data_IF_631009572197
#
_entry.id   IF_631009572197
#
_cell.length_a   1.000
_cell.length_b   1.000
_cell.length_c   1.000
_cell.angle_alpha   90.00
_cell.angle_beta   90.00
_cell.angle_gamma   90.00
#
_symmetry.space_group_name_H-M   'P 1'
#
loop_
_entity.id
_entity.type
_entity.pdbx_description
1 polymer ?
#
# COMPACT_ATOMS: atom_id res chain seq x y z
N UNK A 1 0.14 -10.87 58.83
CA UNK A 1 0.33 -9.84 58.08
C UNK A 1 -0.11 -9.95 56.65
N UNK A 2 -0.75 -9.12 56.32
CA UNK A 2 -1.62 -9.34 55.29
C UNK A 2 -0.78 -9.64 54.14
N UNK A 3 -1.28 -10.21 53.37
CA UNK A 3 -0.61 -10.27 51.93
C UNK A 3 -0.87 -9.52 51.14
N UNK A 4 -0.33 -8.01 50.06
CA UNK A 4 -0.70 -7.13 49.92
C UNK A 4 -0.85 -7.23 48.75
N UNK A 5 -1.97 -7.01 48.25
CA UNK A 5 -2.98 -7.65 46.72
C UNK A 5 -2.05 -6.56 46.15
N UNK A 6 -1.55 -6.64 45.03
CA UNK A 6 -0.60 -6.03 44.21
C UNK A 6 -1.68 -5.62 42.76
N UNK A 7 -2.22 -4.31 43.24
CA UNK A 7 -3.56 -4.10 42.09
C UNK A 7 -2.74 -3.87 41.01
N UNK A 8 -2.93 -4.65 39.55
CA UNK A 8 -2.80 -4.65 38.78
C UNK A 8 -3.38 -3.34 37.91
N UNK A 9 -2.57 -2.40 36.73
CA UNK A 9 -2.84 -1.62 36.51
C UNK A 9 -3.53 -1.90 34.84
N UNK A 10 -4.47 -1.16 34.60
CA UNK A 10 -4.79 -1.56 33.06
C UNK A 10 -3.80 -0.42 31.98
N UNK A 11 -2.88 -1.21 31.33
CA UNK A 11 -2.27 -0.80 29.96
C UNK A 11 -2.66 0.27 29.08
N UNK A 12 -4.19 0.21 28.97
CA UNK A 12 -4.91 0.87 27.88
C UNK A 12 -5.30 2.66 28.36
N UNK A 13 -5.78 2.56 29.66
CA UNK A 13 -6.24 3.70 30.47
C UNK A 13 -5.88 3.53 31.80
N UNK A 14 -5.06 2.98 32.37
CA UNK A 14 -5.07 3.23 33.79
C UNK A 14 -5.55 3.14 35.25
N UNK A 15 -6.81 2.17 34.19
CA UNK A 15 -7.79 2.32 35.89
C UNK A 15 -7.73 0.67 36.24
N UNK A 16 -8.02 0.28 37.19
CA UNK A 16 -7.56 -1.03 37.93
C UNK A 16 -7.60 -2.41 37.04
N UNK A 17 -7.22 -3.03 36.71
CA UNK A 17 -7.05 -4.19 35.99
C UNK A 17 -7.79 -5.57 36.25
N UNK A 18 -8.33 -6.19 35.18
CA UNK A 18 -9.42 -7.14 35.97
C UNK A 18 -8.24 -8.62 35.38
N UNK A 19 -7.54 -8.20 34.94
CA UNK A 19 -6.27 -9.48 34.79
C UNK A 19 -6.35 -9.70 33.09
N UNK A 20 -5.07 -10.32 32.91
CA UNK A 20 -4.72 -10.58 31.19
C UNK A 20 -6.04 -11.37 30.83
N UNK A 21 -6.55 -10.24 29.55
CA UNK A 21 -7.50 -10.18 28.38
C UNK A 21 -7.21 -10.09 26.98
N UNK A 22 -7.06 -10.68 25.92
CA UNK A 22 -5.92 -10.61 24.74
C UNK A 22 -4.85 -10.44 24.82
N UNK A 23 -3.94 -11.07 25.66
CA UNK A 23 -2.63 -11.24 25.66
C UNK A 23 -2.32 -10.07 26.75
N UNK A 24 -3.26 -9.22 27.36
CA UNK A 24 -2.69 -7.85 28.22
C UNK A 24 -3.71 -7.65 29.47
N UNK A 25 -2.93 -7.09 30.57
CA UNK A 25 -3.04 -6.56 31.85
C UNK A 25 -4.30 -5.53 31.37
N UNK A 26 -5.25 -5.55 31.51
CA UNK A 26 -6.26 -4.50 31.02
C UNK A 26 -7.48 -4.77 31.75
N UNK A 27 -8.21 -3.76 32.10
CA UNK A 27 -9.74 -3.20 32.94
C UNK A 27 -10.96 -3.87 32.21
N UNK A 28 -11.91 -4.13 32.83
CA UNK A 28 -13.14 -4.72 32.18
C UNK A 28 -13.85 -4.23 30.98
N UNK A 29 -13.21 -2.63 31.46
CA UNK A 29 -13.50 -1.10 30.44
C UNK A 29 -13.05 -1.75 28.76
N UNK A 30 -11.90 -1.75 28.92
CA UNK A 30 -11.13 -2.23 28.04
C UNK A 30 -11.51 -3.66 27.23
N UNK A 31 -11.44 -4.49 27.96
CA UNK A 31 -12.04 -6.04 27.85
C UNK A 31 -13.11 -6.06 26.73
N UNK A 32 -14.27 -5.62 27.30
CA UNK A 32 -15.37 -5.35 26.34
C UNK A 32 -15.24 -4.59 25.30
N UNK A 33 -14.76 -3.24 25.30
CA UNK A 33 -14.08 -2.15 23.92
C UNK A 33 -13.87 -3.07 22.65
N UNK A 34 -12.81 -3.33 23.02
CA UNK A 34 -11.99 -4.24 22.25
C UNK A 34 -12.53 -5.44 21.58
N UNK A 35 -13.35 -6.23 22.81
CA UNK A 35 -14.10 -6.91 21.91
C UNK A 35 -15.28 -7.11 21.25
N UNK A 36 -15.88 -5.80 21.39
CA UNK A 36 -17.18 -5.25 19.94
C UNK A 36 -16.47 -4.74 19.16
N UNK A 37 -15.25 -3.99 19.27
CA UNK A 37 -14.75 -3.55 17.94
C UNK A 37 -14.05 -4.23 17.30
N UNK A 38 -13.20 -5.21 17.58
CA UNK A 38 -12.60 -6.82 17.11
C UNK A 38 -13.92 -7.50 16.51
N UNK A 39 -14.63 -7.93 17.10
CA UNK A 39 -16.17 -8.66 16.15
C UNK A 39 -16.57 -7.95 15.63
N UNK A 40 -17.13 -6.49 15.79
CA UNK A 40 -17.62 -5.82 14.61
C UNK A 40 -17.10 -5.15 13.66
N UNK A 41 -16.21 -5.51 13.62
CA UNK A 41 -14.97 -4.47 12.56
C UNK A 41 -15.17 -3.20 12.40
N UNK A 42 -15.61 -2.88 13.60
CA UNK A 42 -16.26 -1.14 13.46
C UNK A 42 -14.84 -0.63 13.48
N UNK A 43 -14.94 0.63 12.41
CA UNK A 43 -14.03 1.64 12.28
C UNK A 43 -14.50 3.11 12.69
N UNK A 44 -13.67 3.56 13.41
CA UNK A 44 -14.08 4.57 13.64
C UNK A 44 -12.93 5.82 14.07
N UNK A 45 -13.17 6.94 13.69
CA UNK A 45 -12.75 8.05 12.74
C UNK A 45 -12.47 8.90 14.02
N UNK A 46 -11.34 9.73 14.44
CA UNK A 46 -10.81 10.68 15.41
C UNK A 46 -11.36 12.22 14.61
N UNK A 47 -11.95 12.68 15.83
CA UNK A 47 -12.53 14.05 15.71
C UNK A 47 -11.28 15.16 15.80
N UNK A 48 -10.51 14.81 17.03
CA UNK A 48 -9.29 15.50 17.51
C UNK A 48 -7.75 15.39 16.88
N UNK A 49 -7.47 15.24 16.13
CA UNK A 49 -5.80 14.83 15.21
C UNK A 49 -5.32 13.19 15.87
N UNK A 50 -6.06 12.13 16.19
CA UNK A 50 -5.48 11.34 16.31
C UNK A 50 -4.48 10.95 17.07
N UNK A 51 -4.40 11.50 18.79
CA UNK A 51 -3.89 11.50 19.56
C UNK A 51 -4.52 11.95 21.14
N UNK A 52 -6.01 11.90 21.21
CA UNK A 52 -6.74 11.77 22.30
C UNK A 52 -5.97 10.85 23.63
N UNK A 53 -5.59 11.52 24.71
CA UNK A 53 -5.65 11.03 26.01
C UNK A 53 -6.57 9.95 26.10
N UNK A 54 -5.94 9.13 26.43
CA UNK A 54 -7.27 7.61 27.09
C UNK A 54 -6.91 7.43 28.42
N UNK A 55 -7.81 7.82 29.78
CA UNK A 55 -7.04 7.73 30.57
C UNK A 55 -8.42 6.94 31.52
N UNK A 56 -8.75 6.77 32.73
CA UNK A 56 -9.97 6.35 32.96
C UNK A 56 -11.25 7.08 33.12
N UNK A 57 -11.04 8.22 33.01
CA UNK A 57 -11.95 9.49 33.14
C UNK A 57 -12.66 9.86 31.65
N UNK A 58 -11.70 9.63 31.03
CA UNK A 58 -12.37 10.23 29.52
C UNK A 58 -11.77 9.28 28.16
N UNK A 59 -11.53 8.31 28.62
CA UNK A 59 -11.44 6.76 27.67
C UNK A 59 -12.62 6.63 26.78
N UNK A 60 -13.95 7.36 27.13
CA UNK A 60 -14.85 7.18 26.23
C UNK A 60 -15.22 8.25 25.17
N UNK A 61 -14.23 9.68 24.93
CA UNK A 61 -14.48 10.73 24.27
C UNK A 61 -14.07 10.06 22.97
N UNK A 62 -12.93 9.34 22.98
CA UNK A 62 -12.61 9.13 21.29
C UNK A 62 -12.37 7.53 21.20
N UNK A 63 -13.51 6.95 20.38
CA UNK A 63 -13.39 5.83 20.19
C UNK A 63 -11.98 5.13 19.47
N UNK A 64 -11.86 5.96 18.18
CA UNK A 64 -10.52 6.09 17.30
C UNK A 64 -9.40 5.69 18.06
N UNK A 65 -9.13 6.79 18.99
CA UNK A 65 -7.57 6.45 19.78
C UNK A 65 -7.46 5.66 21.19
N UNK A 66 -8.68 5.45 21.34
CA UNK A 66 -8.78 4.03 22.51
C UNK A 66 -8.66 2.67 21.71
N UNK A 67 -9.61 2.94 20.62
CA UNK A 67 -8.91 1.42 19.77
C UNK A 67 -7.48 1.14 19.48
N UNK A 68 -6.92 2.59 18.62
CA UNK A 68 -5.64 2.70 18.72
C UNK A 68 -4.54 2.57 19.70
N UNK A 69 -5.05 2.58 20.41
CA UNK A 69 -4.00 2.01 22.30
C UNK A 69 -4.42 1.02 22.48
N UNK A 70 -5.77 0.18 22.09
CA UNK A 70 -5.52 -1.23 22.50
C UNK A 70 -4.84 -2.33 21.38
N UNK A 71 -4.41 -1.46 20.33
CA UNK A 71 -3.77 -2.48 19.59
C UNK A 71 -2.21 -1.89 20.33
N UNK A 72 -1.76 -0.69 20.47
CA UNK A 72 -0.57 -0.28 20.64
C UNK A 72 0.13 -0.97 22.02
N UNK A 73 -0.81 -1.62 22.61
CA UNK A 73 -0.26 -2.00 24.03
C UNK A 73 -0.20 -3.35 23.83
N UNK A 74 -0.38 -4.28 22.66
CA UNK A 74 -0.35 -5.54 22.41
C UNK A 74 -1.67 -6.44 22.35
N UNK A 75 -3.04 -5.65 22.23
CA UNK A 75 -4.25 -6.30 22.72
C UNK A 75 -4.51 -7.40 21.15
N UNK A 76 -4.56 -8.80 20.95
CA UNK A 76 -4.23 -10.13 20.90
C UNK A 76 -5.57 -9.65 19.72
N UNK A 77 -6.27 -9.38 18.18
CA UNK A 77 -7.66 -9.63 18.25
C UNK A 77 -8.06 -11.11 17.83
N UNK A 78 -6.64 -11.86 17.30
CA UNK A 78 -7.64 -13.35 17.08
C UNK A 78 -7.85 -14.36 18.67
N UNK A 79 -7.49 -13.64 19.46
CA UNK A 79 -8.21 -14.14 20.87
C UNK A 79 -9.31 -13.48 21.14
N UNK A 80 -10.18 -12.71 20.04
CA UNK A 80 -11.75 -13.07 19.94
C UNK A 80 -12.67 -13.94 19.20
N UNK A 81 -12.50 -14.73 19.84
CA UNK A 81 -13.44 -15.80 19.37
C UNK A 81 -14.36 -15.55 18.95
N UNK A 82 -15.24 -16.36 17.38
CA UNK A 82 -16.60 -15.93 17.13
C UNK A 82 -17.45 -16.48 17.42
N UNK A 83 -18.41 -16.82 17.65
CA UNK A 83 -19.67 -17.00 18.18
C UNK A 83 -19.33 -18.60 19.01
N UNK A 84 -20.24 -18.68 20.43
CA UNK A 84 -20.26 -19.56 21.29
C UNK A 84 -21.52 -19.85 20.81
N UNK A 85 -22.00 -21.47 19.92
CA UNK A 85 -22.87 -21.61 20.23
C UNK A 85 -23.67 -21.63 21.18
N UNK A 86 -24.69 -21.73 21.42
CA UNK A 86 -25.74 -21.41 22.00
C UNK A 86 -26.03 -22.76 22.42
N UNK A 87 -25.32 -23.45 23.47
CA UNK A 87 -25.67 -24.50 23.84
C UNK A 87 -27.28 -24.87 24.78
N UNK A 88 -27.77 -25.15 23.97
CA UNK A 88 -29.07 -25.48 24.31
C UNK A 88 -29.05 -26.42 25.47
N UNK A 89 -28.69 -26.28 26.66
CA UNK A 89 -28.83 -26.75 27.85
C UNK A 89 -30.26 -26.51 28.29
N UNK A 90 -30.98 -27.41 28.09
CA UNK A 90 -32.26 -27.57 28.37
C UNK A 90 -33.53 -28.56 27.60
N UNK A 91 -33.32 -30.30 28.17
CA UNK A 91 -33.65 -30.45 28.37
C UNK A 91 -33.71 -32.65 28.80
N UNK A 92 -33.97 -32.29 30.00
CA UNK A 92 -33.67 -34.14 30.58
C UNK A 92 -34.84 -34.63 30.05
N UNK A 93 -34.46 -36.03 29.73
CA UNK A 93 -35.55 -37.05 29.63
C UNK A 93 -37.14 -36.64 28.63
N UNK A 94 -37.31 -37.77 28.03
CA UNK A 94 -37.92 -38.83 27.96
C UNK A 94 -37.73 -39.98 26.52
N UNK A 95 -38.46 -41.03 26.93
CA UNK A 95 -38.00 -42.17 25.87
C UNK A 95 -38.76 -42.18 24.80
N UNK A 96 -38.43 -43.03 24.12
CA UNK A 96 -38.74 -43.57 22.71
C UNK A 96 -40.10 -43.50 22.01
N UNK A 97 -39.71 -43.87 20.28
CA UNK A 97 -40.77 -44.67 19.68
C UNK A 97 -41.57 -44.31 18.17
N UNK A 98 -40.99 -44.19 17.15
CA UNK A 98 -41.71 -44.48 15.97
C UNK A 98 -42.55 -44.10 15.03
N UNK A 99 -42.09 -43.86 13.73
CA UNK A 99 -43.23 -44.02 12.61
C UNK A 99 -43.27 -42.91 11.38
N UNK A 100 -43.47 -43.06 10.62
CA UNK A 100 -43.73 -42.58 8.99
C UNK A 100 -44.01 -41.18 8.82
N UNK A 101 -44.10 -40.92 7.36
CA UNK A 101 -43.96 -39.86 6.91
C UNK A 101 -45.15 -39.55 6.20
N UNK A 102 -45.25 -39.22 4.95
CA UNK A 102 -46.16 -37.89 4.63
C UNK A 102 -47.40 -37.78 4.05
N UNK A 103 -47.74 -36.20 3.12
CA UNK A 103 -48.08 -36.26 2.62
C UNK A 103 -48.65 -34.32 2.16
N UNK A 104 -48.12 -34.29 1.25
CA UNK A 104 -48.88 -32.60 0.54
C UNK A 104 -50.21 -32.83 -0.01
N UNK A 105 -50.50 -31.31 -0.09
CA UNK A 105 -51.35 -30.71 -1.16
C UNK A 105 -50.81 -29.08 -1.74
N UNK A 106 -50.78 -29.31 -3.28
CA UNK A 106 -49.85 -28.52 -3.85
C UNK A 106 -51.51 -27.77 -4.66
N UNK A 107 -51.59 -26.76 -5.17
CA UNK A 107 -51.73 -25.98 -6.20
C UNK A 107 -52.47 -24.60 -6.14
N UNK A 108 -52.39 -23.32 -7.29
CA UNK A 108 -52.39 -23.91 -8.80
C UNK A 108 -52.15 -22.27 -9.35
N UNK A 109 -50.75 -22.48 -9.98
CA UNK A 109 -51.20 -21.77 -11.82
C UNK A 109 -51.43 -19.97 -11.56
N UNK A 110 -50.96 -18.96 -12.35
CA UNK A 110 -51.31 -19.32 -13.62
C UNK A 110 -50.45 -17.88 -14.60
N UNK A 111 -49.48 -18.48 -15.42
CA UNK A 111 -49.17 -17.56 -16.67
C UNK A 111 -48.48 -16.44 -16.43
N UNK A 112 -47.37 -15.83 -16.71
CA UNK A 112 -46.47 -15.88 -18.17
C UNK A 112 -46.47 -14.62 -19.30
N UNK A 113 -45.20 -13.80 -19.75
CA UNK A 113 -44.60 -14.67 -19.78
C UNK A 113 -43.31 -13.45 -20.68
N UNK A 114 -42.31 -14.16 -20.79
CA UNK A 114 -40.92 -13.16 -22.09
C UNK A 114 -40.68 -11.28 -21.53
N UNK A 115 -39.46 -11.50 -22.22
CA UNK A 115 -38.27 -11.52 -22.68
C UNK A 115 -37.45 -10.15 -22.93
N UNK A 116 -35.85 -10.16 -22.09
CA UNK A 116 -34.55 -10.09 -23.33
C UNK A 116 -34.20 -9.13 -22.25
N UNK A 117 -32.74 -9.41 -22.41
CA UNK A 117 -31.61 -8.57 -21.83
C UNK A 117 -30.70 -8.00 -23.04
N UNK A 118 -30.07 -6.96 -21.98
CA UNK A 118 -29.44 -6.33 -22.33
C UNK A 118 -28.69 -4.69 -21.99
N UNK A 119 -27.42 -5.05 -21.22
CA UNK A 119 -26.26 -4.80 -20.78
C UNK A 119 -25.73 -3.25 -21.61
N UNK A 120 -25.29 -2.30 -20.52
CA UNK A 120 -23.56 -1.53 -20.67
C UNK A 120 -23.95 0.01 -19.99
N UNK A 121 -22.75 -0.15 -19.37
CA UNK A 121 -21.87 0.81 -18.67
C UNK A 121 -22.15 2.13 -18.38
N UNK A 122 -21.47 2.58 -17.14
CA UNK A 122 -21.56 3.95 -16.43
C UNK A 122 -19.84 4.74 -16.61
N UNK A 123 -19.53 5.66 -17.53
CA UNK A 123 -18.20 5.70 -17.57
C UNK A 123 -18.46 6.95 -16.78
N UNK A 124 -17.16 7.09 -16.01
CA UNK A 124 -16.75 8.30 -14.99
C UNK A 124 -15.34 9.00 -16.18
N UNK A 125 -16.35 11.06 -16.64
CA UNK A 125 -14.92 11.42 -16.94
C UNK A 125 -15.07 12.52 -15.98
N UNK A 126 -13.68 12.42 -15.89
CA UNK A 126 -13.55 14.43 -15.36
C UNK A 126 -11.99 14.70 -15.21
N UNK A 127 -11.07 14.91 -16.18
CA UNK A 127 -9.55 15.77 -16.56
C UNK A 127 -9.92 17.27 -15.95
N UNK A 128 -9.01 18.09 -15.60
CA UNK A 128 -8.12 19.12 -15.83
C UNK A 128 -7.06 19.51 -15.19
N UNK A 129 -6.38 20.03 -16.08
CA UNK A 129 -5.12 20.82 -15.45
C UNK A 129 -5.50 22.33 -14.97
N UNK A 130 -4.51 22.86 -14.45
CA UNK A 130 -4.70 24.31 -14.34
C UNK A 130 -3.34 25.56 -14.89
N UNK A 131 -3.55 26.59 -15.71
CA UNK A 131 -3.11 27.40 -15.65
C UNK A 131 -3.95 28.64 -16.03
N UNK A 132 -3.58 29.83 -14.96
CA UNK A 132 -3.84 31.39 -15.31
C UNK A 132 -5.17 32.06 -15.66
N UNK A 133 -5.61 32.46 -15.29
CA UNK A 133 -5.35 34.50 -15.49
C UNK A 133 -6.81 35.09 -14.73
N UNK A 134 -6.95 36.12 -14.17
CA UNK A 134 -7.61 37.03 -13.61
C UNK A 134 -8.52 37.13 -14.48
N UNK A 135 -10.00 37.60 -13.86
CA UNK A 135 -10.76 38.94 -13.22
C UNK A 135 -11.75 39.04 -13.02
N UNK A 136 -12.28 39.55 -11.69
CA UNK A 136 -13.61 40.18 -10.90
C UNK A 136 -14.92 40.67 -11.75
N UNK A 137 -15.66 40.21 -10.92
CA UNK A 137 -16.71 41.03 -10.50
C UNK A 137 -17.61 41.02 -9.54
N UNK A 138 -17.71 41.46 -8.72
CA UNK A 138 -18.82 41.46 -7.70
C UNK A 138 -20.40 41.60 -7.40
N UNK A 139 -21.22 41.31 -6.97
CA UNK A 139 -22.07 42.20 -6.01
C UNK A 139 -23.56 41.80 -6.00
N UNK A 140 -24.10 41.24 -4.92
CA UNK A 140 -25.72 41.13 -3.99
C UNK A 140 -26.68 40.72 -5.17
N UNK A 141 -27.65 39.91 -4.05
CA UNK A 141 -28.69 40.35 -3.29
C UNK A 141 -29.67 40.54 -3.54
N UNK A 142 -30.68 40.34 -3.91
CA UNK A 142 -32.38 40.06 -3.48
C UNK A 142 -33.50 39.29 -3.80
N UNK A 143 -34.26 38.84 -3.13
CA UNK A 143 -35.98 38.21 -3.62
C UNK A 143 -36.97 38.92 -3.73
N UNK A 144 -37.68 38.12 -4.12
CA UNK A 144 -39.46 38.51 -4.17
C UNK A 144 -39.75 38.34 -5.86
N UNK A 145 -40.91 37.78 -6.07
CA UNK A 145 -42.12 36.84 -5.17
C UNK A 145 -43.07 35.29 -5.40
N UNK A 146 -43.43 34.69 -4.23
CA UNK A 146 -44.45 33.89 -4.28
C UNK A 146 -45.50 34.30 -4.71
N UNK A 147 -46.50 34.08 -6.11
CA UNK A 147 -47.97 32.80 -5.43
C UNK A 147 -48.63 32.50 -6.97
N UNK A 148 -49.38 31.40 -7.21
CA UNK A 148 -49.34 30.13 -7.35
C UNK A 148 -50.09 29.39 -8.43
N UNK A 149 -49.97 28.29 -8.48
CA UNK A 149 -51.08 27.42 -9.30
C UNK A 149 -50.38 25.76 -9.06
N UNK A 150 -51.24 25.14 -8.08
CA UNK A 150 -51.55 23.80 -8.33
C UNK A 150 -51.06 22.51 -8.93
N UNK A 151 -50.63 21.85 -7.81
CA UNK A 151 -50.88 20.47 -8.55
C UNK A 151 -50.30 18.85 -8.36
N UNK A 152 -50.63 18.54 -7.30
CA UNK A 152 -49.60 16.89 -6.69
C UNK A 152 -48.37 16.65 -6.03
N UNK A 153 -49.05 16.91 -4.78
CA UNK A 153 -49.16 15.74 -3.45
C UNK A 153 -49.44 14.41 -3.92
N UNK A 154 -49.05 13.07 -3.02
CA UNK A 154 -48.22 12.86 -2.33
C UNK A 154 -47.22 11.93 -2.12
N UNK A 155 -45.97 11.31 -1.44
CA UNK A 155 -44.99 10.56 -1.49
C UNK A 155 -45.19 9.80 -0.12
N UNK A 156 -45.82 8.67 0.34
CA UNK A 156 -45.49 8.48 1.29
C UNK A 156 -44.39 6.92 1.63
N UNK A 157 -43.66 7.29 2.66
CA UNK A 157 -42.44 6.40 3.65
C UNK A 157 -42.43 4.81 2.46
N UNK A 158 -41.06 4.95 2.52
CA UNK A 158 -40.41 3.09 2.34
C UNK A 158 -39.80 2.78 3.68
N UNK A 159 -40.48 2.11 4.31
CA UNK A 159 -40.07 1.71 5.40
C UNK A 159 -38.87 0.38 5.56
N UNK A 160 -38.17 -0.01 6.39
CA UNK A 160 -37.04 -0.61 6.10
C UNK A 160 -37.21 -2.49 6.23
N UNK A 161 -36.90 -2.64 5.00
CA UNK A 161 -36.65 -4.59 4.20
C UNK A 161 -35.45 -4.78 4.91
N UNK A 162 -36.09 -6.14 6.33
CA UNK A 162 -35.67 -6.69 6.24
C UNK A 162 -34.42 -8.07 5.99
N UNK A 163 -33.23 -7.59 5.65
CA UNK A 163 -32.41 -8.96 5.46
C UNK A 163 -32.29 -9.97 6.31
N UNK A 164 -32.78 -11.09 5.47
CA UNK A 164 -32.58 -12.36 6.35
C UNK A 164 -30.97 -12.64 5.71
N UNK A 165 -29.69 -13.00 6.52
CA UNK A 165 -28.73 -13.29 6.04
C UNK A 165 -28.52 -14.64 4.83
N UNK A 166 -27.96 -13.89 3.80
CA UNK A 166 -27.89 -15.47 2.79
C UNK A 166 -25.94 -15.83 3.09
N UNK A 167 -25.95 -16.77 3.23
CA UNK A 167 -24.57 -17.46 3.65
C UNK A 167 -23.64 -17.67 2.66
N UNK A 168 -23.53 -15.96 2.35
CA UNK A 168 -22.50 -16.16 1.28
C UNK A 168 -21.58 -14.66 1.35
N UNK A 169 -20.83 -14.53 2.82
CA UNK A 169 -20.08 -13.89 3.54
C UNK A 169 -18.34 -14.44 4.15
N UNK A 170 -17.92 -15.59 3.77
CA UNK A 170 -17.05 -16.32 4.16
C UNK A 170 -16.09 -16.56 3.25
N UNK A 171 -15.61 -16.03 2.27
CA UNK A 171 -14.12 -15.90 2.05
C UNK A 171 -14.04 -14.64 1.04
N UNK A 172 -13.48 -14.14 2.74
CA UNK A 172 -12.58 -13.22 2.27
C UNK A 172 -11.13 -13.80 3.48
N UNK A 173 -10.02 -14.04 2.63
CA UNK A 173 -9.08 -14.40 3.14
C UNK A 173 -8.22 -13.38 4.19
N UNK A 174 -8.00 -14.12 5.92
CA UNK A 174 -7.43 -13.00 6.72
C UNK A 174 -6.24 -12.68 6.49
N UNK A 175 -6.04 -11.60 6.28
CA UNK A 175 -4.72 -11.25 6.39
C UNK A 175 -3.56 -12.40 6.17
N UNK A 176 -2.67 -12.22 5.38
CA UNK A 176 -2.52 -13.68 5.39
C UNK A 176 -0.50 -13.77 6.23
N UNK A 177 -1.07 -13.68 7.58
CA UNK A 177 0.27 -13.92 8.17
C UNK A 177 0.99 -15.76 7.37
N UNK A 178 1.85 -15.30 6.58
CA UNK A 178 2.80 -16.73 6.35
C UNK A 178 2.85 -17.47 7.97
N UNK A 179 2.78 -18.45 6.88
CA UNK A 179 3.08 -19.46 8.68
C UNK A 179 4.41 -20.29 8.33
N UNK A 180 5.06 -19.77 6.98
CA UNK A 180 6.23 -19.66 6.45
C UNK A 180 6.88 -18.45 6.13
N UNK A 181 7.79 -17.88 6.98
CA UNK A 181 8.96 -16.37 6.70
C UNK A 181 9.36 -16.62 5.04
N UNK A 182 9.58 -17.94 4.53
CA UNK A 182 9.64 -18.00 3.31
C UNK A 182 9.41 -17.65 1.82
N UNK A 183 8.14 -17.90 2.52
CA UNK A 183 6.81 -17.59 1.37
C UNK A 183 6.11 -16.22 1.54
N UNK A 184 6.62 -15.03 2.48
CA UNK A 184 6.14 -13.86 2.61
C UNK A 184 6.75 -12.94 1.31
N UNK A 185 5.73 -12.65 0.76
CA UNK A 185 5.87 -11.44 -0.30
C UNK A 185 7.01 -10.67 -0.12
N UNK A 186 7.59 -9.91 1.05
CA UNK A 186 8.57 -9.27 0.59
C UNK A 186 9.80 -10.48 0.79
N UNK A 187 10.07 -11.56 1.06
CA UNK A 187 11.22 -12.63 0.99
C UNK A 187 11.06 -12.77 -0.39
N UNK A 188 10.29 -12.99 -1.31
CA UNK A 188 9.98 -13.11 -2.60
C UNK A 188 10.34 -12.30 -3.36
N UNK A 189 9.98 -11.29 -3.32
CA UNK A 189 10.88 -9.50 -3.90
C UNK A 189 12.33 -9.77 -3.83
N UNK A 190 13.06 -9.64 -2.78
CA UNK A 190 14.04 -9.76 -2.35
C UNK A 190 14.80 -10.96 -2.81
N UNK A 191 14.44 -12.15 -3.14
CA UNK A 191 14.90 -13.24 -3.86
C UNK A 191 14.69 -12.94 -5.33
N UNK A 192 13.99 -12.43 -6.22
CA UNK A 192 13.82 -11.70 -7.22
C UNK A 192 14.84 -10.92 -7.53
N UNK A 193 14.99 -10.10 -6.72
CA UNK A 193 15.86 -8.91 -6.56
C UNK A 193 17.55 -9.12 -6.63
N UNK A 194 17.82 -10.01 -6.18
CA UNK A 194 19.07 -10.57 -5.68
C UNK A 194 19.53 -11.38 -7.49
N UNK A 195 18.48 -12.34 -7.46
CA UNK A 195 18.76 -13.07 -8.80
C UNK A 195 18.89 -11.85 -10.41
N UNK A 196 18.38 -11.09 -10.46
CA UNK A 196 18.30 -10.20 -11.10
C UNK A 196 19.82 -9.30 -11.30
N UNK A 197 19.83 -9.13 -9.62
CA UNK A 197 21.46 -8.49 -9.25
C UNK A 197 22.56 -9.09 -9.99
N UNK A 198 22.55 -10.35 -10.11
CA UNK A 198 23.62 -11.37 -10.14
C UNK A 198 23.24 -11.90 -11.29
N UNK A 199 23.09 -11.39 -12.15
CA UNK A 199 22.94 -11.45 -13.64
C UNK A 199 23.80 -10.40 -14.49
N UNK A 200 24.48 -11.67 -15.31
CA UNK A 200 25.86 -11.18 -16.04
C UNK A 200 25.91 -11.53 -17.44
N UNK A 201 26.15 -10.90 -18.09
CA UNK A 201 26.70 -11.17 -19.88
C UNK A 201 28.49 -12.10 -19.49
N UNK A 202 28.72 -12.95 -20.74
CA UNK A 202 30.38 -13.21 -20.55
C UNK A 202 30.84 -12.59 -21.19
N UNK A 203 30.99 -11.23 -21.00
CA UNK A 203 31.51 -9.70 -21.71
C UNK A 203 32.77 -9.10 -20.54
N UNK A 204 33.60 -8.68 -21.09
CA UNK A 204 34.62 -7.95 -20.17
C UNK A 204 34.16 -6.78 -19.43
N UNK A 205 34.69 -6.87 -18.28
CA UNK A 205 33.98 -6.23 -16.91
C UNK A 205 33.85 -4.62 -16.99
N UNK A 206 34.09 -3.80 -18.19
CA UNK A 206 33.38 -2.26 -18.62
C UNK A 206 33.71 -2.58 -20.12
N UNK A 207 31.97 -2.21 -20.82
CA UNK A 207 32.32 -2.01 -22.16
C UNK A 207 32.98 -0.96 -22.48
N UNK A 208 34.26 -0.89 -23.66
CA UNK A 208 34.73 0.65 -23.83
C UNK A 208 33.22 1.37 -23.92
N UNK A 209 33.84 2.76 -23.93
CA UNK A 209 32.85 4.10 -24.48
C UNK A 209 32.50 3.98 -25.76
N UNK A 210 30.62 3.76 -25.87
CA UNK A 210 30.33 2.92 -26.33
C UNK A 210 30.11 4.42 -28.18
N UNK A 211 30.77 4.29 -28.90
CA UNK A 211 31.45 4.90 -30.64
C UNK A 211 29.87 4.59 -30.92
N UNK A 212 29.15 5.90 -30.63
CA UNK A 212 27.54 5.77 -31.30
C UNK A 212 26.73 4.69 -31.14
N UNK A 213 25.52 4.91 -30.86
CA UNK A 213 24.34 4.07 -30.42
C UNK A 213 23.25 4.90 -31.95
N UNK A 214 22.75 3.69 -32.59
CA UNK A 214 22.34 4.09 -33.54
C UNK A 214 20.58 4.34 -32.73
N UNK A 215 19.40 5.40 -33.15
CA UNK A 215 18.52 5.54 -32.44
C UNK A 215 18.04 4.36 -32.82
N UNK A 216 17.10 3.51 -31.09
CA UNK A 216 16.71 2.82 -31.57
C UNK A 216 15.45 3.07 -30.15
N UNK A 217 14.18 2.59 -31.06
CA UNK A 217 12.58 2.78 -30.18
C UNK A 217 13.11 1.89 -29.07
N UNK A 218 12.51 3.03 -27.93
CA UNK A 218 11.68 2.03 -26.70
C UNK A 218 11.98 0.54 -26.99
N UNK A 219 10.46 0.66 -27.92
CA UNK A 219 9.95 -1.00 -28.13
C UNK A 219 10.97 -2.19 -28.53
N UNK A 220 12.14 -1.71 -29.41
CA UNK A 220 12.52 -2.41 -29.74
C UNK A 220 14.04 -2.64 -28.29
N UNK A 221 14.11 -1.57 -27.45
CA UNK A 221 15.09 -1.95 -26.42
C UNK A 221 14.49 -2.31 -25.79
N UNK A 222 13.02 -2.74 -25.55
CA UNK A 222 12.67 -3.36 -24.27
C UNK A 222 12.55 -4.57 -24.81
N UNK A 223 12.44 -4.62 -25.68
CA UNK A 223 12.03 -6.51 -26.60
C UNK A 223 14.09 -7.41 -26.06
N UNK A 224 14.63 -5.97 -26.68
CA UNK A 224 15.94 -6.72 -27.05
C UNK A 224 17.15 -5.83 -25.81
N UNK A 225 17.30 -5.89 -24.35
CA UNK A 225 17.70 -4.90 -23.64
C UNK A 225 19.48 -5.02 -23.74
N UNK A 226 20.03 -6.39 -24.24
CA UNK A 226 21.24 -6.19 -24.88
C UNK A 226 22.12 -5.51 -25.73
N UNK A 227 20.82 -4.70 -26.77
CA UNK A 227 20.83 -3.69 -27.51
C UNK A 227 21.57 -2.68 -26.68
N UNK A 228 20.87 -2.15 -25.37
CA UNK A 228 21.30 -1.09 -24.79
C UNK A 228 22.68 -1.04 -24.32
N UNK A 229 23.15 -2.14 -23.29
CA UNK A 229 23.81 -2.05 -22.50
C UNK A 229 24.02 -3.76 -22.34
N UNK A 230 25.08 -4.57 -21.98
CA UNK A 230 25.98 -5.63 -21.61
C UNK A 230 25.12 -5.43 -20.24
N UNK A 231 25.01 -6.78 -19.80
CA UNK A 231 25.19 -7.10 -17.99
C UNK A 231 26.66 -7.17 -17.42
N UNK A 232 26.98 -6.24 -17.15
CA UNK A 232 28.09 -6.20 -16.08
C UNK A 232 27.63 -6.02 -14.55
N UNK A 233 28.15 -6.22 -13.86
CA UNK A 233 28.07 -5.97 -12.58
C UNK A 233 28.10 -4.41 -12.01
N UNK A 234 26.94 -4.46 -11.49
CA UNK A 234 26.74 -3.45 -10.98
C UNK A 234 27.60 -2.71 -9.64
N UNK A 235 28.18 -1.47 -9.69
CA UNK A 235 28.88 -1.06 -8.34
C UNK A 235 28.55 0.64 -8.02
N UNK A 236 28.35 0.48 -6.86
CA UNK A 236 27.65 1.62 -6.47
C UNK A 236 28.75 2.59 -5.75
N UNK A 237 30.11 1.92 -5.95
CA UNK A 237 31.31 2.67 -5.12
C UNK A 237 31.67 3.99 -5.20
N UNK A 238 32.14 5.22 -5.09
CA UNK A 238 32.38 6.28 -5.60
C UNK A 238 33.84 6.22 -6.28
N UNK A 239 33.92 5.31 -7.28
CA UNK A 239 35.28 5.25 -7.63
C UNK A 239 35.68 6.38 -8.15
N UNK A 240 34.75 7.09 -9.56
CA UNK A 240 35.21 7.72 -10.61
C UNK A 240 33.84 8.69 -10.33
N UNK A 241 34.56 10.34 -10.55
CA UNK A 241 34.44 11.74 -10.65
C UNK A 241 32.70 11.24 -12.07
N UNK A 242 31.64 11.42 -12.15
CA UNK A 242 30.63 11.19 -13.06
C UNK A 242 31.42 12.50 -14.60
N UNK A 243 31.20 11.58 -15.70
CA UNK A 243 31.29 12.32 -16.84
C UNK A 243 29.72 11.97 -17.91
N UNK A 244 30.06 13.09 -18.77
CA UNK A 244 28.80 12.48 -19.80
C UNK A 244 28.56 10.91 -19.96
N UNK A 245 29.53 10.23 -20.48
CA UNK A 245 29.77 9.18 -21.36
C UNK A 245 29.48 8.02 -20.03
N UNK A 246 30.01 8.56 -18.85
CA UNK A 246 29.69 7.65 -17.58
C UNK A 246 28.39 7.75 -17.21
N UNK A 247 27.33 8.90 -17.07
CA UNK A 247 26.40 9.46 -16.96
C UNK A 247 25.45 8.44 -17.90
N UNK A 248 25.94 8.67 -19.43
CA UNK A 248 24.73 7.88 -20.42
C UNK A 248 24.90 6.47 -20.31
N UNK A 249 25.83 6.03 -19.81
CA UNK A 249 26.14 4.31 -19.62
C UNK A 249 25.36 3.91 -17.94
N UNK A 250 25.68 4.55 -17.20
CA UNK A 250 25.39 4.08 -16.01
C UNK A 250 23.83 4.16 -16.07
N UNK A 251 22.95 5.14 -16.81
CA UNK A 251 21.60 4.68 -16.92
C UNK A 251 21.26 3.56 -18.17
N UNK A 252 22.15 3.20 -19.25
CA UNK A 252 22.26 2.42 -20.02
C UNK A 252 22.15 0.70 -19.27
N UNK A 253 22.69 0.85 -18.79
CA UNK A 253 22.57 -0.20 -17.56
C UNK A 253 21.68 -0.76 -16.84
N UNK A 254 21.19 0.55 -16.24
CA UNK A 254 20.44 0.89 -15.33
C UNK A 254 18.68 0.07 -15.71
N UNK A 255 18.83 0.80 -17.20
CA UNK A 255 18.15 0.53 -18.24
C UNK A 255 17.89 -1.30 -18.47
N UNK A 256 18.98 -1.96 -18.16
CA UNK A 256 19.36 -3.68 -18.81
C UNK A 256 18.42 -4.18 -17.09
N UNK A 257 19.01 -3.18 -16.24
CA UNK A 257 18.60 -3.81 -14.89
C UNK A 257 17.17 -3.79 -14.84
N UNK A 258 16.58 -2.63 -15.30
CA UNK A 258 15.10 -2.50 -14.37
C UNK A 258 14.11 -3.52 -15.46
N UNK A 259 14.76 -4.09 -17.18
CA UNK A 259 13.49 -4.47 -18.20
C UNK A 259 14.10 -5.83 -17.19
N UNK A 260 15.08 -6.30 -16.58
CA UNK A 260 15.40 -7.37 -16.34
C UNK A 260 14.41 -8.11 -15.07
N UNK A 261 14.45 -6.79 -14.28
CA UNK A 261 13.88 -7.21 -12.74
C UNK A 261 12.61 -6.94 -13.24
N UNK A 262 11.67 -6.38 -14.22
CA UNK A 262 9.66 -6.01 -14.73
C UNK A 262 9.80 -7.55 -14.95
N UNK A 263 10.63 -8.24 -15.44
CA UNK A 263 10.31 -9.39 -16.04
C UNK A 263 10.81 -10.81 -15.11
N UNK A 264 10.47 -10.54 -14.09
CA UNK A 264 10.23 -11.66 -12.80
C UNK A 264 9.16 -11.67 -12.34
N UNK A 265 8.44 -10.76 -12.84
CA UNK A 265 6.98 -10.34 -12.34
C UNK A 265 6.08 -11.34 -13.47
N UNK A 266 5.16 -12.43 -12.71
CA UNK A 266 4.49 -13.31 -13.76
C UNK A 266 3.08 -12.57 -14.30
N UNK A 267 2.55 -11.27 -13.16
CA UNK A 267 1.90 -10.42 -13.14
C UNK A 267 1.97 -9.53 -14.19
N UNK A 268 3.24 -9.04 -14.65
CA UNK A 268 3.86 -7.73 -15.53
C UNK A 268 3.66 -8.83 -16.71
N UNK A 269 4.24 -9.93 -17.08
CA UNK A 269 4.51 -10.81 -18.00
C UNK A 269 2.97 -11.37 -18.93
N UNK A 270 2.17 -11.32 -17.70
CA UNK A 270 0.69 -11.49 -18.55
C UNK A 270 -0.17 -10.33 -19.26
N UNK A 271 0.47 -9.14 -18.86
CA UNK A 271 -0.38 -8.07 -19.49
C UNK A 271 0.18 -8.04 -20.94
N UNK A 272 -0.81 -7.43 -21.36
CA UNK A 272 -0.34 -7.37 -23.45
C UNK A 272 0.52 -6.43 -23.34
N UNK A 273 1.43 -7.14 -24.55
CA UNK A 273 2.96 -5.89 -24.83
C UNK A 273 2.33 -4.67 -24.97
N UNK A 274 1.27 -4.11 -25.10
CA UNK A 274 1.07 -2.04 -25.13
C UNK A 274 1.38 -2.16 -23.90
N UNK A 275 0.73 -2.60 -22.98
CA UNK A 275 0.55 -2.38 -21.40
C UNK A 275 2.07 -2.11 -20.76
N UNK A 276 2.61 -3.66 -21.07
CA UNK A 276 4.15 -4.28 -20.46
C UNK A 276 5.00 -2.52 -21.14
N UNK A 277 4.88 -1.97 -22.25
CA UNK A 277 5.40 -0.54 -23.05
C UNK A 277 5.32 0.60 -22.02
N UNK A 278 3.82 0.69 -22.25
CA UNK A 278 3.44 1.77 -21.36
C UNK A 278 4.10 2.13 -19.39
N UNK A 279 3.02 0.83 -19.00
CA UNK A 279 3.78 0.44 -17.46
C UNK A 279 5.49 0.80 -17.58
N UNK A 280 6.42 0.02 -18.13
CA UNK A 280 7.88 0.06 -18.49
C UNK A 280 8.33 1.09 -18.48
N UNK A 281 7.72 1.99 -19.56
CA UNK A 281 7.99 3.53 -20.00
C UNK A 281 7.93 4.54 -19.12
N UNK A 282 6.69 4.27 -18.06
CA UNK A 282 6.48 5.39 -17.25
C UNK A 282 7.27 5.25 -15.67
N UNK A 283 7.61 3.94 -15.49
CA UNK A 283 8.33 3.88 -14.26
C UNK A 283 9.63 3.50 -13.82
N UNK A 284 10.72 3.66 -15.34
CA UNK A 284 11.96 3.50 -15.42
C UNK A 284 12.56 4.53 -14.46
N UNK A 285 12.35 5.75 -15.02
CA UNK A 285 12.96 6.75 -14.33
C UNK A 285 12.68 6.54 -12.58
N UNK A 286 11.61 6.66 -12.32
CA UNK A 286 11.78 6.08 -10.83
C UNK A 286 12.10 5.34 -10.08
N UNK A 287 11.84 3.64 -10.99
CA UNK A 287 12.93 3.29 -10.74
C UNK A 287 14.87 3.44 -10.58
N UNK A 288 15.07 4.02 -11.46
CA UNK A 288 15.89 4.68 -11.88
C UNK A 288 16.76 5.62 -10.27
N UNK A 289 15.39 6.63 -9.96
CA UNK A 289 16.15 7.45 -9.25
C UNK A 289 16.21 6.87 -7.34
N UNK A 290 15.13 5.73 -7.11
CA UNK A 290 15.05 4.80 -6.07
C UNK A 290 16.44 3.98 -5.91
N UNK A 291 16.42 3.54 -7.26
CA UNK A 291 17.65 2.44 -7.08
C UNK A 291 19.26 3.67 -6.75
N UNK A 292 19.23 4.59 -7.28
CA UNK A 292 20.29 5.18 -7.13
C UNK A 292 20.44 5.66 -5.84
N UNK A 293 19.37 6.17 -5.40
CA UNK A 293 19.39 6.75 -4.09
C UNK A 293 19.57 6.20 -3.04
N UNK A 294 18.58 5.04 -2.97
CA UNK A 294 19.31 3.60 -1.59
C UNK A 294 20.61 3.16 -1.79
N UNK A 295 21.19 3.20 -3.22
CA UNK A 295 22.86 2.23 -2.89
C UNK A 295 23.85 3.48 -2.49
N UNK A 296 22.89 5.22 -2.63
CA UNK A 296 23.81 5.90 -2.03
C UNK A 296 23.62 6.34 -1.16
N UNK A 297 22.56 6.02 0.12
CA UNK A 297 22.44 5.80 1.17
C UNK A 297 23.34 4.92 1.77
N UNK A 298 23.99 3.33 1.38
CA UNK A 298 24.44 2.58 1.65
C UNK A 298 25.96 2.84 1.30
N UNK A 299 26.22 3.80 0.00
CA UNK A 299 27.79 3.64 0.18
C UNK A 299 28.07 4.88 1.23
N UNK A 300 27.09 6.08 2.01
CA UNK A 300 27.35 6.81 2.88
C UNK A 300 28.10 8.25 2.39
N UNK A 301 27.86 8.43 1.26
CA UNK A 301 28.18 9.49 0.42
C UNK A 301 27.45 10.18 0.15
N UNK A 302 27.83 12.03 0.13
CA UNK A 302 27.23 13.16 0.05
C UNK A 302 27.24 13.54 -1.54
N UNK A 303 26.26 13.30 -2.07
CA UNK A 303 26.23 12.89 -3.95
C UNK A 303 25.13 12.19 -4.16
N UNK A 304 25.24 11.48 -5.38
CA UNK A 304 24.45 10.57 -6.11
C UNK A 304 25.86 9.60 -6.85
N UNK A 305 25.29 7.81 -6.41
CA UNK A 305 26.26 6.81 -7.19
C UNK A 305 25.17 6.50 -7.98
N UNK A 306 26.14 5.70 -9.03
CA UNK A 306 25.77 5.07 -10.40
C UNK A 306 26.32 3.87 -10.38
N UNK A 307 25.08 3.16 -11.00
CA UNK A 307 26.04 1.30 -11.13
C UNK A 307 27.33 0.93 -11.72
N UNK A 308 27.87 1.90 -12.66
CA UNK A 308 28.96 2.10 -12.69
C UNK A 308 30.23 2.52 -12.12
N UNK A 309 29.96 2.42 -11.04
CA UNK A 309 31.38 3.23 -9.98
C UNK A 309 31.32 5.04 -10.10
N UNK A 310 30.77 5.32 -10.90
CA UNK A 310 30.51 6.97 -11.34
C UNK A 310 29.56 7.46 -10.13
N UNK A 311 30.40 8.81 -9.88
CA UNK A 311 29.75 9.70 -8.67
C UNK A 311 29.60 11.08 -8.92
N UNK A 312 28.40 11.99 -8.71
CA UNK A 312 28.46 12.93 -8.45
C UNK A 312 28.31 13.87 -7.59
N UNK A 313 28.95 14.60 -7.14
CA UNK A 313 29.16 15.46 -5.40
C UNK A 313 27.85 15.90 -5.51
N UNK A 314 27.87 16.13 -4.09
CA UNK A 314 27.02 17.37 -3.74
C UNK A 314 28.20 18.35 -3.08
N UNK A 315 27.57 19.79 -3.58
CA UNK A 315 28.34 20.73 -3.68
C UNK A 315 28.97 21.50 -2.39
N UNK A 316 28.68 20.48 -1.37
CA UNK A 316 29.43 21.19 0.00
C UNK A 316 31.01 20.89 -0.41
N UNK A 317 31.74 19.69 -0.56
CA UNK A 317 32.69 19.51 -0.14
C UNK A 317 33.94 18.46 -0.75
N UNK A 318 33.86 19.10 -1.94
CA UNK A 318 35.00 18.98 -3.15
C UNK A 318 35.56 20.16 -3.92
N UNK A 319 37.06 20.36 -3.97
CA UNK A 319 37.70 21.43 -4.47
C UNK A 319 37.79 21.01 -5.82
N UNK A 320 37.58 21.82 -6.83
CA UNK A 320 37.54 21.95 -8.68
C UNK A 320 38.60 21.78 -9.08
N UNK A 321 38.99 20.63 -10.13
CA UNK A 321 39.86 20.38 -11.22
C UNK A 321 39.10 19.55 -12.05
N UNK A 322 38.10 18.86 -11.97
CA UNK A 322 37.76 17.65 -12.44
C UNK A 322 36.16 17.34 -13.24
N UNK A 323 35.72 17.93 -12.76
CA UNK A 323 34.24 18.35 -12.85
C UNK A 323 33.83 18.84 -14.22
N UNK A 324 32.87 17.74 -14.97
CA UNK A 324 32.26 18.30 -16.42
C UNK A 324 31.27 19.28 -16.30
N UNK A 325 31.38 20.61 -16.59
CA UNK A 325 30.35 21.40 -16.62
C UNK A 325 28.99 21.20 -16.76
N UNK A 326 28.93 20.21 -17.89
CA UNK A 326 27.97 19.93 -18.47
C UNK A 326 27.06 19.18 -17.77
N UNK A 327 27.63 18.24 -16.82
CA UNK A 327 27.50 17.30 -15.93
C UNK A 327 26.56 17.67 -14.89
N UNK A 328 27.52 19.16 -14.02
CA UNK A 328 27.15 19.97 -13.06
C UNK A 328 25.94 21.08 -13.37
N UNK A 329 25.49 21.30 -14.48
CA UNK A 329 24.47 21.94 -14.85
C UNK A 329 23.05 21.03 -14.68
N UNK A 330 23.24 20.13 -15.18
CA UNK A 330 21.96 19.08 -15.46
C UNK A 330 21.89 18.87 -14.09
N UNK A 331 22.70 17.99 -13.21
CA UNK A 331 22.88 17.82 -12.14
C UNK A 331 23.01 18.43 -10.57
N UNK A 332 22.56 20.00 -10.65
CA UNK A 332 22.72 20.52 -9.60
C UNK A 332 21.39 20.62 -8.88
N UNK A 333 20.49 20.75 -9.56
CA UNK A 333 19.11 21.02 -9.14
C UNK A 333 18.60 19.21 -8.61
N UNK A 334 18.95 18.63 -9.30
CA UNK A 334 18.41 17.14 -9.51
C UNK A 334 19.42 16.27 -7.94
N UNK A 335 20.77 16.77 -8.05
CA UNK A 335 21.16 15.76 -6.91
C UNK A 335 20.75 16.48 -5.60
N UNK A 336 20.48 17.97 -5.48
CA UNK A 336 20.12 18.18 -4.40
C UNK A 336 18.65 18.11 -4.00
N UNK A 337 17.84 17.54 -5.14
CA UNK A 337 16.50 17.20 -5.09
C UNK A 337 16.70 15.68 -4.26
N UNK A 338 17.54 15.02 -4.79
CA UNK A 338 17.87 13.57 -4.71
C UNK A 338 18.32 13.31 -3.19
N UNK A 339 19.02 14.18 -3.01
CA UNK A 339 19.31 13.84 -1.31
C UNK A 339 18.33 14.33 -0.44
N UNK A 340 18.19 15.76 -0.84
CA UNK A 340 16.81 16.40 0.65
C UNK A 340 15.69 14.99 0.52
N UNK A 341 15.62 14.76 -0.57
CA UNK A 341 14.05 14.01 -0.92
C UNK A 341 13.77 12.37 -0.96
N UNK A 342 14.81 12.12 -0.68
CA UNK A 342 14.81 10.48 -1.49
C UNK A 342 16.06 10.11 -0.08
N UNK A 343 17.53 10.65 -0.44
CA UNK A 343 18.32 9.94 0.35
C UNK A 343 18.35 9.73 1.78
N UNK A 344 18.29 11.15 2.21
CA UNK A 344 18.05 11.55 3.97
C UNK A 344 16.80 11.06 4.68
N UNK A 345 15.85 10.87 3.98
CA UNK A 345 14.81 10.20 3.76
C UNK A 345 14.91 8.71 4.72
N UNK A 346 15.57 7.92 3.42
CA UNK A 346 16.07 6.73 3.48
C UNK A 346 16.72 6.09 4.88
N UNK A 347 17.79 7.44 5.38
CA UNK A 347 18.86 7.69 6.40
C UNK A 347 17.93 7.55 7.46
N UNK A 348 17.10 8.63 7.63
CA UNK A 348 16.00 8.88 8.39
C UNK A 348 15.00 7.82 9.08
N UNK A 349 14.66 7.38 8.15
CA UNK A 349 13.68 5.91 8.23
C UNK A 349 14.75 4.40 8.63
N UNK A 350 15.91 4.51 8.22
CA UNK A 350 16.63 3.35 8.73
C UNK A 350 16.22 2.25 8.00
N UNK A 351 15.59 3.02 6.33
CA UNK A 351 15.09 2.04 5.60
C UNK A 351 15.84 0.84 5.56
N UNK A 352 14.96 -0.48 5.40
CA UNK A 352 15.93 -1.79 5.26
C UNK A 352 15.96 -2.31 3.53
N UNK A 353 16.94 -3.53 3.37
CA UNK A 353 16.78 -4.02 2.30
C UNK A 353 15.26 -4.54 1.65
N UNK A 354 14.85 -4.81 2.74
CA UNK A 354 13.23 -5.69 2.03
C UNK A 354 12.26 -4.70 1.41
N UNK A 355 12.38 -3.70 2.57
CA UNK A 355 11.59 -2.40 2.29
C UNK A 355 11.61 -1.08 1.48
N UNK A 356 13.09 -1.28 0.95
CA UNK A 356 13.57 -0.82 -0.50
C UNK A 356 12.42 -1.44 -1.36
N UNK A 357 12.99 -2.77 -1.46
CA UNK A 357 12.65 -3.76 -2.57
C UNK A 357 10.99 -3.30 -2.61
N UNK A 358 10.38 -3.89 -1.96
CA UNK A 358 8.64 -3.20 -1.69
C UNK A 358 8.78 -2.22 -1.93
N UNK A 359 9.22 -1.10 -1.68
CA UNK A 359 8.76 0.19 -2.67
C UNK A 359 9.01 0.28 -4.06
N UNK A 360 10.34 -0.59 -4.60
CA UNK A 360 10.38 -0.79 -5.88
C UNK A 360 9.47 -1.43 -6.55
N UNK A 361 8.94 -2.55 -6.40
CA UNK A 361 8.06 -3.54 -6.93
C UNK A 361 6.33 -2.48 -6.56
#
# INVERSE_FOLDING_TARGET
>A
MNQDDQKLTCRVCGDTAAGNHYSQIVCNGCKGFFRRSVWSRRQYSCRFGGDCVVVKECRNVCRSCRLKKCFEVGMNPDAVQHERDRNFRGSSTFEESSQSSPIATSATQVIGAKKLCRTIECQTDMSLDPRTSNDHINSELSCIKNEPSDAFQDLPELSCIKNEPSDAFQDLPSPYYYDDPDESIPFQLVMKEKGVWEKRDDVPTIPPASEKKADISFQVAFLNPSLVSERYSMDFKPSRILTPDLLINGWKRHFVYYIDWIRTFDEFQQLTLPDQLILARNRLTDHGWLSHSYHTMLSGRNGICFANAAFHPYMTDFQWSERDKRVDEFYESQTKATVDHLIDPFKMMKTDYAEFVMLKA
#
